data_IF_196770307853
#
_entry.id   IF_196770307853
#
_cell.length_a   1.000
_cell.length_b   1.000
_cell.length_c   1.000
_cell.angle_alpha   90.00
_cell.angle_beta   90.00
_cell.angle_gamma   90.00
#
_symmetry.space_group_name_H-M   'P 1'
#
loop_
_entity.id
_entity.type
_entity.pdbx_description
1 polymer ?
#
# COMPACT_ATOMS: atom_id res chain seq x y z
N UNK A 1 2.19 29.81 -15.53
CA UNK A 1 1.07 29.37 -15.81
C UNK A 1 1.24 27.68 -15.93
N UNK A 2 0.97 27.33 -14.33
CA UNK A 2 0.93 25.73 -14.23
C UNK A 2 -0.26 25.31 -14.85
N UNK A 3 0.12 24.34 -15.53
CA UNK A 3 -1.49 23.65 -16.10
C UNK A 3 -2.29 23.01 -14.66
N UNK A 4 -3.65 23.23 -14.93
CA UNK A 4 -4.31 22.86 -14.02
C UNK A 4 -4.90 21.35 -13.72
N UNK A 5 -4.16 20.34 -13.34
CA UNK A 5 -3.88 18.60 -13.83
C UNK A 5 -5.05 18.61 -13.16
N UNK A 6 -6.02 18.45 -13.49
CA UNK A 6 -7.92 17.76 -13.25
C UNK A 6 -7.17 16.13 -13.16
N UNK A 7 -7.51 15.97 -11.50
CA UNK A 7 -7.29 14.61 -11.35
C UNK A 7 -8.53 13.89 -11.00
N UNK A 8 -8.57 13.05 -11.61
CA UNK A 8 -10.25 11.94 -10.99
C UNK A 8 -9.99 11.25 -9.73
N UNK A 9 -10.57 12.13 -8.35
CA UNK A 9 -10.85 11.20 -6.90
C UNK A 9 -11.42 10.18 -6.77
N UNK A 10 -10.75 8.91 -6.48
CA UNK A 10 -11.62 7.69 -6.24
C UNK A 10 -12.57 8.18 -4.73
N UNK A 11 -14.19 7.63 -5.06
CA UNK A 11 -14.50 7.66 -3.84
C UNK A 11 -14.51 6.64 -3.42
N UNK A 12 -14.23 7.17 -2.01
CA UNK A 12 -13.50 6.10 -0.88
C UNK A 12 -14.21 6.28 0.49
N UNK A 13 -14.79 4.42 0.30
CA UNK A 13 -15.69 4.49 2.05
C UNK A 13 -14.49 4.74 3.15
N UNK A 14 -15.36 5.02 4.81
CA UNK A 14 -13.92 5.60 5.63
C UNK A 14 -13.91 4.30 5.83
N UNK A 15 -12.67 4.49 6.62
CA UNK A 15 -11.97 2.94 7.66
C UNK A 15 -12.04 1.97 6.75
N UNK A 16 -11.78 1.55 5.07
CA UNK A 16 -11.63 0.88 4.97
C UNK A 16 -9.92 0.73 4.41
N UNK A 17 -9.15 0.68 5.12
CA UNK A 17 -7.56 0.32 5.15
C UNK A 17 -7.61 -0.98 4.02
N UNK A 18 -8.34 -2.07 4.04
CA UNK A 18 -8.39 -3.03 3.23
C UNK A 18 -8.55 -3.03 1.96
N UNK A 19 -9.05 -1.99 1.35
CA UNK A 19 -9.64 -1.41 0.53
C UNK A 19 -8.24 -0.99 -0.07
N UNK A 20 -7.02 -0.28 0.05
CA UNK A 20 -5.93 0.58 0.18
C UNK A 20 -4.51 -0.54 -0.48
N UNK A 21 -4.34 -0.89 -1.22
CA UNK A 21 -3.50 -1.02 -1.71
C UNK A 21 -1.83 -1.01 -1.28
N UNK A 22 -1.47 0.20 -1.00
CA UNK A 22 -0.46 0.62 -0.14
C UNK A 22 0.02 0.26 1.41
N UNK A 23 -1.35 -0.30 1.90
CA UNK A 23 -0.90 -0.96 3.37
C UNK A 23 -0.14 -2.50 2.96
N UNK A 24 -0.50 -2.96 2.06
CA UNK A 24 0.46 -4.04 1.93
C UNK A 24 1.75 -3.84 1.46
N UNK A 25 1.98 -2.75 0.60
CA UNK A 25 3.46 -2.23 0.48
C UNK A 25 4.20 -1.36 1.99
N UNK A 26 3.24 -1.37 2.65
CA UNK A 26 3.56 -1.15 4.06
C UNK A 26 4.20 -1.53 4.91
N UNK A 27 2.90 -2.95 4.31
CA UNK A 27 3.34 -4.37 5.63
C UNK A 27 4.77 -5.22 5.22
N UNK A 28 4.89 -5.13 3.62
CA UNK A 28 6.33 -5.31 2.66
C UNK A 28 7.43 -5.09 3.57
N UNK A 29 7.50 -3.23 3.08
CA UNK A 29 8.54 -2.32 3.24
C UNK A 29 8.54 -2.53 5.47
N UNK A 30 7.97 -2.99 6.26
CA UNK A 30 8.20 -3.00 7.32
C UNK A 30 8.81 -4.41 7.53
N UNK A 31 8.26 -5.76 6.81
CA UNK A 31 9.34 -6.82 7.59
C UNK A 31 10.76 -6.41 6.78
N UNK A 32 11.10 -6.22 5.66
CA UNK A 32 12.16 -6.08 5.05
C UNK A 32 13.20 -5.00 6.21
N UNK A 33 12.91 -3.72 6.49
CA UNK A 33 13.61 -3.19 7.25
C UNK A 33 13.83 -4.17 8.63
N UNK A 34 12.53 -4.73 9.47
CA UNK A 34 12.52 -5.27 10.77
C UNK A 34 13.88 -6.73 10.37
N UNK A 35 14.10 -7.31 9.57
CA UNK A 35 15.23 -8.22 9.08
C UNK A 35 16.35 -7.43 9.43
N UNK A 36 17.05 -6.49 9.04
CA UNK A 36 18.06 -5.51 9.13
C UNK A 36 18.47 -4.92 10.48
N UNK A 37 17.31 -5.01 11.70
CA UNK A 37 17.14 -4.80 13.07
C UNK A 37 17.80 -3.17 12.80
N UNK A 38 17.37 -2.27 12.27
CA UNK A 38 18.06 -0.79 12.94
C UNK A 38 18.08 -0.43 14.59
N UNK A 39 19.02 -0.12 14.70
CA UNK A 39 19.32 0.78 15.70
C UNK A 39 19.04 1.87 16.58
N UNK A 40 19.05 2.59 16.19
CA UNK A 40 18.72 4.02 15.59
C UNK A 40 17.53 4.33 14.50
N UNK A 41 16.98 5.92 14.59
CA UNK A 41 16.78 6.31 13.77
C UNK A 41 17.45 6.94 11.86
N UNK A 42 18.01 7.48 12.49
CA UNK A 42 19.42 7.02 11.31
C UNK A 42 19.21 5.84 10.27
N UNK A 43 19.29 5.29 10.94
CA UNK A 43 19.70 3.40 9.94
C UNK A 43 18.45 3.09 10.21
N UNK A 44 17.28 3.49 10.62
CA UNK A 44 16.14 3.39 10.02
C UNK A 44 15.48 3.82 9.02
N UNK A 45 16.24 5.09 8.51
CA UNK A 45 15.33 6.07 8.00
C UNK A 45 16.64 5.20 6.20
N UNK A 46 17.83 5.43 6.56
CA UNK A 46 18.82 4.60 5.55
C UNK A 46 17.84 3.27 5.06
N UNK A 47 17.56 2.51 5.96
CA UNK A 47 17.24 0.82 5.52
C UNK A 47 15.91 1.35 4.92
N UNK A 48 15.20 1.86 5.03
CA UNK A 48 13.51 2.24 4.44
C UNK A 48 13.50 3.20 3.57
N UNK A 49 14.62 3.89 2.71
CA UNK A 49 15.00 3.94 1.71
C UNK A 49 15.43 2.97 0.55
N UNK A 50 16.56 2.21 1.25
CA UNK A 50 17.18 0.83 0.37
C UNK A 50 16.54 -0.08 -0.28
N UNK A 51 15.44 0.01 0.93
CA UNK A 51 14.11 -1.36 0.74
C UNK A 51 13.31 -0.63 0.33
N UNK A 52 12.54 0.22 0.27
CA UNK A 52 11.82 0.68 -0.60
C UNK A 52 12.08 0.96 -2.43
N UNK A 53 13.62 1.23 -2.13
CA UNK A 53 14.28 1.26 -4.17
C UNK A 53 14.56 -0.07 -4.56
N UNK A 54 14.12 -1.06 -3.73
CA UNK A 54 13.67 -2.92 -4.15
C UNK A 54 12.69 -3.58 -4.50
N UNK A 55 11.56 -2.39 -3.79
CA UNK A 55 10.35 -2.99 -4.36
C UNK A 55 9.93 -2.86 -5.76
N UNK A 56 9.73 -4.44 -6.06
CA UNK A 56 9.80 -4.36 -7.64
C UNK A 56 8.39 -3.74 -8.55
N UNK A 57 8.64 -3.31 -9.63
CA UNK A 57 7.46 -2.37 -10.12
C UNK A 57 6.17 -3.54 -10.48
N UNK A 58 6.24 -4.81 -10.54
CA UNK A 58 5.58 -6.06 -10.67
C UNK A 58 4.51 -6.50 -9.42
N UNK A 59 5.31 -6.04 -8.32
CA UNK A 59 4.68 -5.89 -7.10
C UNK A 59 3.48 -4.84 -7.01
N UNK A 60 3.91 -3.60 -7.47
CA UNK A 60 2.85 -2.30 -7.51
C UNK A 60 1.71 -3.01 -8.42
N UNK A 61 2.19 -3.47 -9.65
CA UNK A 61 0.86 -3.79 -10.86
C UNK A 61 0.05 -5.20 -9.72
N UNK A 62 0.83 -5.84 -9.36
CA UNK A 62 -0.24 -7.20 -8.65
C UNK A 62 -1.20 -6.60 -7.71
N UNK A 63 -0.60 -5.53 -6.95
CA UNK A 63 -1.56 -4.79 -5.69
C UNK A 63 -2.76 -4.07 -6.37
N UNK A 64 -2.30 -3.20 -7.38
CA UNK A 64 -3.31 -2.93 -8.12
C UNK A 64 -4.95 -3.43 -9.18
N UNK A 65 -3.86 -4.81 -9.78
CA UNK A 65 -4.71 -5.62 -10.11
C UNK A 65 -5.90 -6.13 -9.45
N UNK A 66 -4.86 -6.34 -8.12
CA UNK A 66 -6.19 -7.35 -7.38
C UNK A 66 -7.09 -6.36 -7.01
N UNK A 67 -7.50 -4.93 -7.30
CA UNK A 67 -8.59 -4.63 -6.69
C UNK A 67 -9.82 -4.57 -6.85
N UNK A 68 -10.11 -5.08 -7.93
CA UNK A 68 -11.17 -5.88 -8.23
C UNK A 68 -11.70 -6.66 -7.15
N UNK A 69 -10.55 -7.81 -7.28
CA UNK A 69 -11.12 -9.25 -6.14
C UNK A 69 -11.35 -8.51 -4.79
N UNK A 70 -10.97 -7.06 -3.86
CA UNK A 70 -10.81 -6.55 -3.17
C UNK A 70 -12.60 -6.02 -2.77
N UNK A 71 -12.86 -4.89 -3.87
CA UNK A 71 -14.30 -4.78 -3.73
C UNK A 71 -15.07 -5.79 -3.72
N UNK A 72 -15.09 -7.12 -4.72
CA UNK A 72 -15.65 -8.30 -5.04
C UNK A 72 -16.00 -8.89 -3.28
N UNK A 73 -15.08 -9.02 -2.55
CA UNK A 73 -15.05 -9.32 -1.03
C UNK A 73 -15.96 -8.25 -0.07
N UNK A 74 -15.71 -7.16 -0.09
CA UNK A 74 -16.58 -6.16 0.45
C UNK A 74 -17.86 -6.60 0.34
N UNK A 75 -18.38 -6.63 -1.05
CA UNK A 75 -19.27 -6.65 -1.69
C UNK A 75 -20.17 -8.08 -0.60
N UNK A 76 -19.32 -9.47 -0.77
CA UNK A 76 -19.58 -10.13 -0.53
C UNK A 76 -19.80 -10.28 1.06
N UNK A 77 -19.48 -9.20 1.65
CA UNK A 77 -19.52 -9.21 2.92
C UNK A 77 -20.44 -8.18 3.86
N UNK A 78 -21.24 -7.70 2.32
CA UNK A 78 -21.81 -6.29 2.60
C UNK A 78 -21.60 -5.32 3.57
N UNK A 79 -19.86 -5.17 3.00
CA UNK A 79 -19.62 -4.06 3.71
C UNK A 79 -18.78 -4.20 5.04
N UNK A 80 -18.92 -5.15 5.49
CA UNK A 80 -17.70 -5.26 6.37
C UNK A 80 -16.35 -5.95 6.24
N UNK A 81 -15.44 -6.00 7.25
CA UNK A 81 -13.81 -5.91 7.39
C UNK A 81 -13.61 -7.72 6.42
N UNK A 82 -12.69 -6.96 5.43
CA UNK A 82 -12.26 -8.47 4.41
C UNK A 82 -10.68 -8.76 5.55
N UNK A 83 -10.54 -9.68 4.52
CA UNK A 83 -9.04 -10.32 4.42
C UNK A 83 -8.25 -9.23 4.13
N UNK A 84 -8.27 -8.16 3.60
CA UNK A 84 -6.61 -7.71 2.77
C UNK A 84 -6.28 -6.78 3.34
#
# INVERSE_FOLDING_TARGET
MGEDTRWNILEWPSQSPDLNPIENLWWDLKKAVAVRKPKNVTELEAFVHDEWAKIPVDRCKTLVSSYASRLKAVITVKGCCTKY
#
